data_IF_633403468074
#
_entry.id   IF_633403468074
#
_cell.length_a   1.000
_cell.length_b   1.000
_cell.length_c   1.000
_cell.angle_alpha   90.00
_cell.angle_beta   90.00
_cell.angle_gamma   90.00
#
_symmetry.space_group_name_H-M   'P 1'
#
loop_
_entity.id
_entity.type
_entity.pdbx_description
1 polymer ?
#
# COMPACT_ATOMS: atom_id res chain seq x y z
N UNK A 1 3.06 -5.62 12.40
CA UNK A 1 2.11 -4.63 11.46
C UNK A 1 2.63 -4.26 10.90
N UNK A 2 1.70 -4.90 9.27
CA UNK A 2 2.33 -4.12 7.97
C UNK A 2 1.83 -3.32 7.10
N UNK A 3 1.82 -1.95 6.57
CA UNK A 3 1.25 -1.38 6.05
C UNK A 3 1.02 -1.33 4.41
N UNK A 4 0.00 -2.08 4.19
CA UNK A 4 -0.53 -2.14 2.76
C UNK A 4 -0.43 -0.85 1.73
N UNK A 5 0.25 -0.78 1.06
CA UNK A 5 0.64 0.43 -0.45
C UNK A 5 0.55 2.24 0.48
N UNK A 6 1.79 2.63 0.51
CA UNK A 6 1.63 4.08 0.63
C UNK A 6 2.05 4.71 -0.96
N UNK A 7 0.61 4.72 -1.63
CA UNK A 7 0.29 5.41 -3.15
C UNK A 7 0.52 6.78 -2.73
N UNK A 8 1.63 7.55 -2.60
CA UNK A 8 2.21 8.82 -2.40
C UNK A 8 1.39 9.26 -4.00
N UNK A 9 0.48 10.25 -4.13
CA UNK A 9 0.42 11.04 -4.98
C UNK A 9 0.99 12.34 -4.54
N UNK A 10 2.25 12.04 -5.59
CA UNK A 10 2.90 13.10 -5.34
C UNK A 10 3.03 14.56 -6.61
N UNK A 11 2.53 15.89 -6.31
CA UNK A 11 2.99 16.65 -7.35
C UNK A 11 4.34 17.24 -6.80
N UNK A 12 5.42 17.45 -7.41
CA UNK A 12 6.91 17.37 -7.51
C UNK A 12 7.71 16.76 -6.96
N UNK A 13 9.10 16.14 -7.39
CA UNK A 13 9.58 15.00 -7.63
C UNK A 13 10.49 15.09 -6.73
N UNK A 14 10.59 13.96 -5.22
CA UNK A 14 11.43 13.62 -5.03
C UNK A 14 11.23 11.10 -5.47
N UNK A 15 12.48 11.31 -5.46
CA UNK A 15 12.36 10.00 -6.03
C UNK A 15 12.48 8.79 -4.87
N UNK A 16 11.00 8.45 -4.70
CA UNK A 16 10.59 6.81 -3.90
C UNK A 16 10.46 6.19 -4.81
N UNK A 17 11.51 5.32 -5.55
CA UNK A 17 10.86 4.20 -6.35
C UNK A 17 10.64 3.01 -5.36
N UNK A 18 9.20 2.68 -4.87
CA UNK A 18 8.84 1.24 -4.59
C UNK A 18 8.95 0.37 -5.70
N UNK A 19 10.03 -0.50 -6.15
CA UNK A 19 10.00 -1.56 -7.06
C UNK A 19 9.14 -2.65 -6.54
N UNK A 20 7.70 -2.80 -7.12
CA UNK A 20 6.47 -3.57 -7.10
C UNK A 20 7.09 -4.07 -8.14
N UNK A 21 7.86 -5.72 -7.73
CA UNK A 21 7.60 -6.55 -9.23
C UNK A 21 7.34 -7.87 -8.79
N UNK A 22 6.41 -8.74 -9.66
CA UNK A 22 5.96 -9.98 -9.29
C UNK A 22 6.70 -10.92 -8.83
N UNK A 23 8.48 -10.37 -8.99
CA UNK A 23 9.47 -11.23 -9.58
C UNK A 23 10.82 -10.47 -9.68
N UNK A 24 11.51 -10.44 -8.49
CA UNK A 24 12.59 -9.74 -8.39
C UNK A 24 13.81 -10.73 -8.78
N UNK A 25 14.71 -10.74 -10.05
CA UNK A 25 15.21 -11.70 -10.30
C UNK A 25 16.57 -10.77 -10.33
N UNK A 26 17.58 -10.96 -9.79
CA UNK A 26 18.83 -10.28 -9.23
C UNK A 26 20.02 -11.44 -10.30
N UNK A 27 20.64 -10.75 -11.39
CA UNK A 27 21.92 -11.34 -12.31
C UNK A 27 22.67 -12.31 -11.36
N UNK A 28 23.97 -13.12 -11.82
CA UNK A 28 24.66 -13.57 -11.04
C UNK A 28 26.13 -12.00 -11.40
N UNK A 29 26.10 -12.32 -9.75
CA UNK A 29 27.24 -10.54 -9.80
C UNK A 29 26.33 -10.06 -9.46
N UNK A 30 25.38 -9.39 -9.54
CA UNK A 30 25.00 -7.88 -9.47
C UNK A 30 24.20 -8.48 -7.91
N UNK A 31 24.75 -6.77 -6.80
CA UNK A 31 23.81 -6.72 -5.66
C UNK A 31 22.52 -5.11 -5.29
N UNK A 32 21.74 -6.11 -4.37
CA UNK A 32 21.01 -4.58 -4.19
C UNK A 32 21.62 -4.21 -2.87
N UNK A 33 21.87 -2.73 -2.91
CA UNK A 33 22.34 -2.40 -1.56
C UNK A 33 20.91 -1.91 -0.71
N UNK A 34 20.69 -2.23 -0.08
CA UNK A 34 19.45 -1.68 0.96
C UNK A 34 19.40 -0.61 1.65
N UNK A 35 19.20 0.62 1.48
CA UNK A 35 19.13 1.49 2.97
C UNK A 35 18.88 1.88 4.20
N UNK A 36 19.19 2.36 5.22
CA UNK A 36 18.65 3.08 5.92
C UNK A 36 16.69 3.64 5.61
N UNK A 37 16.07 2.47 5.88
CA UNK A 37 14.52 3.32 6.06
C UNK A 37 13.79 2.92 4.67
N UNK A 38 14.40 1.71 3.85
CA UNK A 38 13.81 0.81 2.42
C UNK A 38 13.73 -0.32 3.13
N UNK A 39 12.75 -0.76 2.63
CA UNK A 39 12.54 -2.08 2.41
C UNK A 39 12.13 -2.86 0.89
N UNK A 40 12.67 -4.29 1.10
CA UNK A 40 12.52 -4.84 0.09
C UNK A 40 11.66 -5.80 -0.44
N UNK A 41 10.55 -5.59 -0.86
CA UNK A 41 9.24 -6.96 -0.57
C UNK A 41 8.72 -7.78 -2.17
N UNK A 42 8.58 -8.44 -2.15
CA UNK A 42 8.13 -9.37 -3.20
C UNK A 42 6.74 -10.07 -3.03
N UNK A 43 5.97 -9.84 -4.19
CA UNK A 43 4.67 -10.52 -3.85
C UNK A 43 4.49 -12.13 -3.58
N UNK A 44 3.07 -11.99 -3.39
CA UNK A 44 3.02 -13.36 -2.87
C UNK A 44 3.38 -14.57 -3.52
N UNK A 45 3.70 -14.46 -5.26
CA UNK A 45 3.96 -15.37 -5.96
C UNK A 45 5.49 -15.42 -6.31
N UNK A 46 6.48 -14.32 -5.57
CA UNK A 46 7.82 -13.85 -5.69
C UNK A 46 8.80 -14.05 -4.87
N UNK A 47 9.43 -14.67 -5.49
CA UNK A 47 10.69 -15.05 -4.84
C UNK A 47 11.82 -13.78 -5.01
N UNK A 48 12.87 -13.56 -3.83
CA UNK A 48 13.67 -12.85 -4.45
C UNK A 48 15.18 -13.66 -3.69
N UNK A 49 15.73 -13.64 -5.35
CA UNK A 49 16.51 -14.47 -5.63
C UNK A 49 18.06 -13.63 -5.59
N UNK A 50 19.03 -13.93 -5.01
CA UNK A 50 20.13 -13.45 -5.10
C UNK A 50 20.86 -12.31 -3.30
N UNK A 51 21.93 -11.69 -3.56
CA UNK A 51 22.44 -10.83 -2.31
C UNK A 51 21.59 -9.94 -2.37
N UNK A 52 21.24 -9.51 -0.94
CA UNK A 52 20.60 -8.15 -0.41
C UNK A 52 21.47 -7.83 0.63
N UNK A 53 22.11 -6.96 0.17
CA UNK A 53 22.61 -6.10 1.69
C UNK A 53 22.25 -4.44 2.06
N UNK A 54 22.73 -4.31 3.31
CA UNK A 54 22.75 -2.99 3.91
C UNK A 54 21.34 -3.28 5.02
N UNK A 55 21.47 -1.87 5.70
CA UNK A 55 20.46 -1.76 7.18
C UNK A 55 18.55 -2.00 6.81
N UNK A 56 18.49 -1.87 5.53
CA UNK A 56 16.95 -2.31 5.58
C UNK A 56 16.43 -3.33 5.55
N UNK A 57 15.16 -3.61 5.66
CA UNK A 57 14.62 -4.81 5.81
C UNK A 57 13.74 -5.94 4.40
N UNK A 58 14.81 -6.70 4.69
CA UNK A 58 13.65 -7.85 3.64
C UNK A 58 12.73 -7.77 4.13
N UNK A 59 11.29 -8.57 3.89
CA UNK A 59 9.85 -8.71 3.88
C UNK A 59 9.88 -9.67 3.51
N UNK A 60 10.95 -11.54 4.43
CA UNK A 60 10.40 -12.70 4.59
C UNK A 60 9.57 -13.55 4.43
N UNK A 61 8.83 -13.15 3.90
CA UNK A 61 7.33 -13.41 3.58
C UNK A 61 5.69 -12.76 3.05
N UNK A 62 5.26 -13.24 1.86
CA UNK A 62 4.10 -12.79 1.28
C UNK A 62 3.32 -11.81 2.01
N UNK A 63 3.06 -10.85 1.29
CA UNK A 63 1.85 -9.60 1.71
C UNK A 63 0.80 -10.30 1.71
N UNK A 64 -0.02 -10.14 3.18
CA UNK A 64 -1.11 -10.63 3.16
C UNK A 64 -2.38 -10.12 2.42
N UNK A 65 -2.31 -8.88 1.74
CA UNK A 65 -3.19 -8.45 0.87
C UNK A 65 -2.06 -8.15 -0.42
N UNK A 66 -2.74 -8.40 -1.59
CA UNK A 66 -2.58 -8.13 -3.02
C UNK A 66 -3.14 -7.02 -3.29
N UNK A 67 -3.04 -6.25 -3.70
CA UNK A 67 -3.71 -4.86 -4.18
C UNK A 67 -3.64 -4.84 -5.54
N UNK A 68 -4.72 -4.86 -6.17
CA UNK A 68 -4.75 -4.11 -7.88
C UNK A 68 -4.82 -2.82 -7.84
N UNK A 69 -5.68 -2.28 -7.28
CA UNK A 69 -6.36 -0.84 -7.40
C UNK A 69 -6.10 -0.06 -6.35
N UNK A 70 -5.96 1.42 -5.81
CA UNK A 70 -6.58 2.24 -4.98
C UNK A 70 -6.81 3.51 -5.36
N UNK A 71 -7.69 4.22 -5.69
CA UNK A 71 -8.29 5.47 -6.36
C UNK A 71 -9.09 6.27 -5.02
N UNK A 72 -8.88 7.57 -5.36
CA UNK A 72 -9.64 8.55 -4.47
C UNK A 72 -10.32 9.47 -5.67
N UNK A 73 -11.04 9.69 -5.68
CA UNK A 73 -11.61 10.64 -6.33
C UNK A 73 -12.79 11.85 -5.40
N UNK A 74 -12.59 13.05 -5.96
CA UNK A 74 -13.71 14.12 -5.29
C UNK A 74 -14.99 13.84 -5.83
N UNK A 75 -16.12 13.49 -5.28
CA UNK A 75 -17.42 13.76 -5.35
C UNK A 75 -18.01 15.07 -4.96
N UNK A 76 -19.46 14.79 -5.35
CA UNK A 76 -20.59 16.18 -4.61
C UNK A 76 -19.45 17.32 -3.71
N UNK A 77 -18.30 17.77 -4.59
CA UNK A 77 -17.68 19.27 -3.81
C UNK A 77 -16.97 19.01 -2.68
N UNK A 78 -17.24 18.67 -2.26
CA UNK A 78 -16.80 18.05 -0.37
C UNK A 78 -16.32 16.51 -0.01
N UNK A 79 -16.67 15.76 -0.73
CA UNK A 79 -16.44 14.60 -0.20
C UNK A 79 -15.77 13.43 -1.27
N UNK A 80 -14.86 12.68 -0.88
CA UNK A 80 -13.70 11.61 -1.44
C UNK A 80 -14.40 10.57 -1.39
N UNK A 81 -14.58 9.93 -2.42
CA UNK A 81 -14.76 8.15 -2.48
C UNK A 81 -13.14 7.42 -2.83
N UNK A 82 -13.11 6.53 -1.77
CA UNK A 82 -11.48 5.44 -1.72
C UNK A 82 -12.44 4.50 -2.50
N UNK A 83 -11.79 4.07 -3.69
CA UNK A 83 -12.27 2.63 -3.98
C UNK A 83 -10.65 1.89 -3.91
N UNK A 84 -11.35 0.74 -4.22
CA UNK A 84 -10.12 -0.42 -3.69
C UNK A 84 -10.34 -1.75 -4.08
N UNK A 85 -9.49 -2.60 -4.76
CA UNK A 85 -9.72 -3.92 -5.24
C UNK A 85 -8.48 -4.54 -5.19
N UNK A 86 -8.72 -5.56 -4.25
CA UNK A 86 -7.45 -6.76 -3.82
C UNK A 86 -7.47 -8.07 -4.57
N UNK A 87 -6.65 -8.39 -4.86
CA UNK A 87 -6.55 -9.70 -5.83
C UNK A 87 -6.24 -11.40 -4.78
N UNK A 88 -5.93 -10.56 -3.59
CA UNK A 88 -5.43 -11.51 -2.35
C UNK A 88 -5.94 -10.99 -1.14
N UNK A 89 -6.33 -11.93 -0.37
CA UNK A 89 -6.35 -11.70 1.27
C UNK A 89 -5.82 -12.64 2.04
N UNK A 90 -5.30 -12.29 2.54
CA UNK A 90 -5.00 -13.65 3.71
C UNK A 90 -4.82 -13.57 5.18
N UNK A 91 -5.73 -13.73 6.06
CA UNK A 91 -6.10 -13.18 7.30
C UNK A 91 -6.59 -11.86 7.58
N UNK A 92 -7.33 -11.07 6.59
CA UNK A 92 -7.27 -9.44 6.67
C UNK A 92 -9.04 -9.01 7.46
N UNK A 93 -8.67 -8.81 8.54
CA UNK A 93 -10.22 -8.76 9.20
C UNK A 93 -10.67 -7.56 8.45
N UNK A 94 -9.75 -6.39 8.55
CA UNK A 94 -10.65 -5.07 8.61
C UNK A 94 -9.46 -4.60 7.49
N UNK A 95 -9.90 -3.71 6.84
CA UNK A 95 -9.47 -2.52 6.07
C UNK A 95 -9.19 -1.20 7.31
N UNK A 96 -8.57 -0.39 7.86
CA UNK A 96 -8.82 0.66 8.34
C UNK A 96 -8.19 1.58 7.55
N UNK A 97 -9.21 2.54 6.92
CA UNK A 97 -8.99 3.95 5.85
C UNK A 97 -8.31 4.66 7.02
N UNK A 98 -7.40 5.50 6.71
CA UNK A 98 -6.41 6.55 7.14
C UNK A 98 -6.33 7.55 5.99
N UNK A 99 -6.83 8.76 6.88
CA UNK A 99 -6.36 10.57 6.22
C UNK A 99 -5.00 11.11 6.60
N UNK A 100 -4.64 11.76 6.05
CA UNK A 100 -3.93 12.73 5.97
C UNK A 100 -4.08 14.34 5.43
N UNK A 101 -4.14 15.49 5.95
CA UNK A 101 -4.27 16.23 5.62
C UNK A 101 -2.92 16.91 5.61
N UNK A 102 -2.21 17.45 3.90
CA UNK A 102 -1.05 18.55 3.99
C UNK A 102 -0.04 18.00 4.69
N UNK A 103 0.12 16.35 4.58
CA UNK A 103 1.35 16.11 5.37
C UNK A 103 1.15 16.04 6.90
N UNK A 104 0.10 16.85 7.59
CA UNK A 104 0.23 16.11 9.23
C UNK A 104 0.13 14.93 9.68
N UNK A 105 -0.30 14.31 10.54
CA UNK A 105 -0.35 13.27 10.95
C UNK A 105 -2.04 12.20 10.75
N UNK A 106 -1.47 11.14 9.94
CA UNK A 106 -2.40 10.14 9.86
C UNK A 106 -3.81 9.82 11.02
N UNK A 107 -4.99 9.80 10.33
CA UNK A 107 -6.09 9.82 11.45
C UNK A 107 -6.63 8.58 10.85
N UNK A 108 -7.51 7.73 11.43
CA UNK A 108 -8.67 7.05 11.27
C UNK A 108 -9.63 7.55 10.96
N UNK A 109 -10.01 7.23 9.90
CA UNK A 109 -11.63 7.92 8.89
C UNK A 109 -12.41 6.50 8.71
N UNK A 110 -11.94 5.39 8.42
CA UNK A 110 -13.31 4.37 8.07
C UNK A 110 -12.58 2.81 8.71
N UNK A 111 -13.12 2.22 8.37
CA UNK A 111 -13.11 1.09 9.00
C UNK A 111 -13.83 -0.03 8.05
N UNK A 112 -13.49 -0.61 7.18
CA UNK A 112 -13.74 -1.79 6.24
C UNK A 112 -14.29 -3.01 6.45
N UNK A 113 -14.74 -3.83 6.28
CA UNK A 113 -14.70 -5.12 7.03
C UNK A 113 -14.25 -6.06 5.65
N UNK A 114 -12.75 -6.70 5.65
CA UNK A 114 -12.32 -7.38 5.12
C UNK A 114 -12.89 -8.91 4.56
N UNK A 115 -12.19 -9.54 4.13
CA UNK A 115 -13.12 -10.99 3.46
C UNK A 115 -12.23 -12.30 4.32
N UNK A 116 -11.61 -11.91 5.14
CA UNK A 116 -10.55 -12.89 5.92
C UNK A 116 -10.03 -13.47 4.67
N UNK A 117 -9.48 -14.73 4.19
CA UNK A 117 -8.86 -15.11 3.26
C UNK A 117 -9.76 -15.67 1.89
N UNK A 118 -8.94 -15.10 0.91
CA UNK A 118 -9.59 -14.43 -0.12
C UNK A 118 -8.44 -14.82 -1.42
N UNK A 119 -8.50 -15.91 -2.16
CA UNK A 119 -7.83 -15.88 -3.11
C UNK A 119 -8.03 -15.07 -4.78
N UNK A 120 -9.40 -14.35 -4.68
CA UNK A 120 -10.08 -13.92 -5.54
C UNK A 120 -10.20 -12.54 -5.45
N UNK A 121 -10.58 -11.76 -6.78
CA UNK A 121 -10.84 -10.43 -6.47
C UNK A 121 -11.62 -10.35 -5.70
N UNK A 122 -11.64 -9.37 -4.65
CA UNK A 122 -12.65 -8.34 -3.84
C UNK A 122 -12.65 -6.99 -4.54
N UNK A 123 -13.65 -5.80 -4.26
CA UNK A 123 -13.70 -4.88 -4.75
C UNK A 123 -14.63 -3.95 -3.21
N UNK A 124 -14.28 -2.83 -2.86
CA UNK A 124 -14.48 -1.77 -1.62
C UNK A 124 -14.21 -0.98 -2.06
N UNK A 125 -15.17 -0.13 -1.39
CA UNK A 125 -15.10 1.04 -1.52
C UNK A 125 -15.74 1.96 -0.25
N UNK A 126 -15.02 3.25 0.20
CA UNK A 126 -15.36 4.55 1.17
C UNK A 126 -15.42 5.72 0.69
N UNK A 127 -16.52 6.31 1.37
CA UNK A 127 -16.38 8.08 0.73
C UNK A 127 -16.72 8.65 2.15
N UNK A 128 -15.52 9.38 2.57
CA UNK A 128 -14.89 10.17 3.26
C UNK A 128 -16.02 11.50 3.25
N UNK A 129 -16.38 12.49 4.45
CA UNK A 129 -17.24 13.26 3.46
C UNK A 129 -17.26 14.76 4.25
N UNK A 130 -17.94 15.71 3.76
CA UNK A 130 -17.84 17.12 4.20
C UNK A 130 -16.52 17.62 4.42
N UNK A 131 -15.47 17.45 4.21
CA UNK A 131 -14.31 17.72 3.81
C UNK A 131 -14.21 19.23 3.69
N UNK A 132 -12.85 20.43 4.77
CA UNK A 132 -12.49 21.26 4.03
C UNK A 132 -11.98 21.04 2.85
N UNK A 133 -11.15 22.49 2.68
CA UNK A 133 -10.51 22.76 1.69
C UNK A 133 -9.07 22.56 1.97
N UNK A 134 -8.48 21.49 1.02
CA UNK A 134 -7.15 20.75 0.98
C UNK A 134 -6.66 19.74 0.52
N UNK A 135 -5.52 19.31 0.61
CA UNK A 135 -5.08 18.26 -0.10
C UNK A 135 -4.90 17.03 1.06
N UNK A 136 -6.06 15.67 0.62
CA UNK A 136 -5.57 14.89 0.84
C UNK A 136 -5.20 13.81 0.81
N UNK A 137 -3.88 12.66 1.40
CA UNK A 137 -4.07 11.56 1.34
C UNK A 137 -4.44 10.69 1.97
N UNK A 138 -4.68 9.14 1.38
CA UNK A 138 -5.36 7.96 1.86
C UNK A 138 -4.39 6.95 1.85
N UNK A 139 -4.19 5.97 2.96
CA UNK A 139 -4.07 5.06 2.53
C UNK A 139 -4.57 3.78 3.62
N UNK A 140 -4.46 2.51 3.24
CA UNK A 140 -5.24 1.26 3.83
C UNK A 140 -4.05 0.54 4.98
N UNK A 141 -4.69 0.66 5.64
CA UNK A 141 -4.28 -0.57 6.69
C UNK A 141 -4.69 -1.74 7.21
N UNK A 142 -4.21 -2.67 7.57
CA UNK A 142 -4.88 -4.14 7.25
C UNK A 142 -4.52 -4.27 8.98
N UNK A 143 -5.80 -5.33 9.36
CA UNK A 143 -6.03 -5.81 10.35
C UNK A 143 -6.26 -6.94 10.67
#
# INVERSE_FOLDING_TARGET
MKLLNILSVYVTLTLFCFIYSQSIIIDEGAEIIVSTGTDVCASVWGNISGNVTGPGTQCGGVLPVQMISLNAVVENFRDVKISWVTALEINNKVFEVERNLNGSVWKKVGLITGNGNVTNQSVYSYTDKKLDIGTYYYRLKQI
#
